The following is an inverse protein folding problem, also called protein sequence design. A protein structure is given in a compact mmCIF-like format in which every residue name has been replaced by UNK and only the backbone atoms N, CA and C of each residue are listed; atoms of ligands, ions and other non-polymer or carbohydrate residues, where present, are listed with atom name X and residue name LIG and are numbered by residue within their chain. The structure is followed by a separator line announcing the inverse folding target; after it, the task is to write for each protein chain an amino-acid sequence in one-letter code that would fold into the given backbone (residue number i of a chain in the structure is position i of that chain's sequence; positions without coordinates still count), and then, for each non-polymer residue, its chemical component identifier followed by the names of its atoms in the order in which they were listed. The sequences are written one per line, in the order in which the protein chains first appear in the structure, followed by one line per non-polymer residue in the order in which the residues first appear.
data_IF_397152885442
#
_entry.id   IF_397152885442
#
_cell.length_a   1.000
_cell.length_b   1.000
_cell.length_c   1.000
_cell.angle_alpha   90.00
_cell.angle_beta   90.00
_cell.angle_gamma   90.00
#
_symmetry.space_group_name_H-M   'P 1'
#
loop_
_entity.id
_entity.type
_entity.pdbx_description
1 polymer ?
#
# COMPACT_ATOMS: atom_id res chain seq x y z
N UNK A 1 4.60 10.16 -16.07
CA UNK A 1 4.07 11.04 -15.63
C UNK A 1 4.64 12.18 -15.00
N UNK A 2 5.02 13.54 -15.34
CA UNK A 2 5.53 14.43 -14.66
C UNK A 2 5.13 15.11 -13.48
N UNK A 3 5.97 14.48 -12.48
CA UNK A 3 5.14 14.63 -11.15
C UNK A 3 5.33 16.60 -10.73
N UNK A 4 5.62 17.25 -11.38
CA UNK A 4 6.36 18.97 -11.17
C UNK A 4 4.55 19.58 -10.53
N UNK A 5 4.99 19.89 -9.60
CA UNK A 5 3.44 20.45 -8.81
C UNK A 5 2.20 19.59 -9.10
N UNK A 6 1.96 18.26 -8.67
CA UNK A 6 1.37 17.42 -8.85
C UNK A 6 1.33 16.87 -7.60
N UNK A 7 0.20 16.69 -6.47
CA UNK A 7 -0.25 16.65 -5.02
C UNK A 7 -0.11 15.07 -5.33
N UNK A 8 0.38 14.94 -4.26
CA UNK A 8 0.47 13.22 -3.60
C UNK A 8 0.08 13.50 -2.37
N UNK A 9 -1.05 12.06 -1.93
CA UNK A 9 -1.09 12.09 -0.89
C UNK A 9 -0.56 10.61 -0.72
N UNK A 10 -0.19 10.15 0.83
CA UNK A 10 0.37 9.23 1.11
C UNK A 10 -0.16 8.64 2.25
N UNK A 11 -0.63 7.39 2.25
CA UNK A 11 -0.83 6.55 3.66
C UNK A 11 -0.11 5.84 4.44
N UNK A 12 0.18 6.09 5.92
CA UNK A 12 1.47 4.99 6.17
C UNK A 12 2.79 5.69 5.79
N UNK A 13 2.83 7.07 5.80
CA UNK A 13 3.77 7.89 5.34
C UNK A 13 5.58 7.70 6.26
N UNK A 14 4.84 6.97 7.43
CA UNK A 14 5.98 7.28 8.68
C UNK A 14 7.06 6.90 8.39
N UNK A 15 6.90 5.74 7.79
CA UNK A 15 7.93 4.40 8.16
C UNK A 15 8.31 3.60 6.54
N UNK A 16 9.25 3.11 6.28
CA UNK A 16 9.16 1.68 5.38
C UNK A 16 9.03 2.40 3.42
N UNK A 17 7.96 1.58 3.18
CA UNK A 17 7.36 1.96 1.34
C UNK A 17 6.85 3.06 1.48
N UNK A 18 6.33 3.48 2.52
CA UNK A 18 5.51 4.74 2.14
C UNK A 18 6.34 6.12 2.74
N UNK A 19 7.07 6.14 3.34
CA UNK A 19 8.37 7.02 3.85
C UNK A 19 8.91 7.01 2.29
N UNK A 20 9.48 5.96 2.15
CA UNK A 20 10.61 6.18 0.14
C UNK A 20 9.86 6.37 -0.77
N UNK A 21 8.63 6.16 -0.99
CA UNK A 21 7.44 6.82 -1.77
C UNK A 21 7.35 8.32 -1.51
N UNK A 22 7.06 8.59 -0.12
CA UNK A 22 7.48 10.29 -0.48
C UNK A 22 8.42 11.08 -0.29
N UNK A 23 9.86 10.58 0.06
CA UNK A 23 10.87 11.21 -0.57
C UNK A 23 10.76 10.71 -2.15
N UNK A 24 10.58 9.99 -2.49
CA UNK A 24 11.36 9.96 -4.13
C UNK A 24 9.69 10.66 -4.94
N UNK A 25 8.86 10.85 -4.46
CA UNK A 25 7.70 11.46 -5.33
C UNK A 25 7.97 12.88 -4.89
N UNK A 26 8.29 13.34 -3.89
CA UNK A 26 9.15 15.32 -3.34
C UNK A 26 10.23 15.28 -4.14
N UNK A 27 11.21 14.45 -4.51
CA UNK A 27 12.22 14.91 -5.83
C UNK A 27 11.83 14.50 -6.81
N UNK A 28 11.03 13.90 -6.95
CA UNK A 28 10.78 14.13 -8.43
C UNK A 28 9.19 15.55 -8.61
N UNK A 29 9.32 16.37 -7.74
CA UNK A 29 8.91 17.70 -7.97
C UNK A 29 7.40 17.72 -7.14
N UNK A 30 7.08 16.44 -6.80
CA UNK A 30 5.29 16.50 -6.57
C UNK A 30 5.82 17.19 -5.04
N UNK A 31 4.23 17.84 -4.53
CA UNK A 31 4.14 18.28 -3.42
C UNK A 31 3.30 16.86 -2.48
N UNK A 32 3.92 16.77 -1.40
CA UNK A 32 3.18 15.33 -0.71
C UNK A 32 3.19 15.57 0.91
N UNK A 33 1.23 15.32 0.72
CA UNK A 33 0.80 15.09 2.02
C UNK A 33 0.85 13.80 2.18
N UNK A 34 1.66 13.53 3.49
CA UNK A 34 2.13 12.31 4.41
C UNK A 34 0.92 12.11 5.01
N UNK A 35 0.61 11.04 5.84
CA UNK A 35 -0.09 10.88 6.18
C UNK A 35 0.38 9.41 7.14
N UNK A 36 -0.29 9.47 8.57
CA UNK A 36 0.12 8.81 9.50
C UNK A 36 -0.21 8.78 11.06
N UNK A 37 -0.47 7.85 11.71
CA UNK A 37 -0.40 8.03 13.27
C UNK A 37 0.42 8.65 14.07
N UNK A 38 1.31 8.11 13.78
CA UNK A 38 2.53 8.43 15.17
C UNK A 38 3.33 9.74 14.19
N UNK A 39 3.06 10.69 15.04
CA UNK A 39 3.41 12.76 15.54
C UNK A 39 4.82 12.48 15.18
N UNK A 40 5.75 11.62 15.92
CA UNK A 40 7.39 12.24 15.79
C UNK A 40 7.78 11.61 14.29
N UNK A 41 7.53 10.67 13.90
CA UNK A 41 8.04 9.86 12.61
C UNK A 41 7.56 10.46 11.60
N UNK A 42 6.05 11.62 11.83
CA UNK A 42 6.03 12.12 10.50
C UNK A 42 6.84 13.91 10.28
N UNK A 43 7.13 14.19 11.76
CA UNK A 43 7.65 14.94 11.75
C UNK A 43 9.67 15.22 11.56
N UNK A 44 10.10 13.59 11.39
CA UNK A 44 10.86 13.38 10.86
C UNK A 44 10.86 12.75 9.53
N UNK A 45 9.98 12.60 8.95
CA UNK A 45 9.64 12.91 7.51
C UNK A 45 9.30 14.08 6.81
N UNK A 46 8.67 14.93 7.70
CA UNK A 46 8.43 16.64 7.09
C UNK A 46 10.15 16.73 7.00
N UNK A 47 10.58 17.03 7.85
CA UNK A 47 12.39 17.27 7.86
C UNK A 47 12.96 16.91 6.90
N UNK A 48 12.66 15.96 5.98
CA UNK A 48 13.67 15.34 5.12
C UNK A 48 12.72 15.83 3.86
N UNK A 49 11.50 15.80 3.44
CA UNK A 49 10.88 16.21 2.88
C UNK A 49 11.39 17.88 2.58
N UNK A 50 11.08 18.95 3.44
CA UNK A 50 11.73 20.48 3.38
C UNK A 50 12.45 20.58 2.30
N UNK A 51 13.55 20.36 2.28
CA UNK A 51 14.71 20.48 1.32
C UNK A 51 14.45 20.34 -0.29
N UNK A 52 13.56 19.41 -0.51
CA UNK A 52 12.99 19.05 -2.06
C UNK A 52 11.95 19.73 -2.40
N UNK A 53 11.08 19.29 -1.06
CA UNK A 53 9.63 19.61 -1.61
C UNK A 53 9.12 20.91 -0.58
N UNK A 54 9.31 22.40 -0.39
CA UNK A 54 8.59 22.82 0.60
C UNK A 54 7.48 22.88 1.38
N UNK A 55 6.79 22.34 -0.10
CA UNK A 55 4.82 22.66 0.18
C UNK A 55 4.68 21.20 0.34
N UNK A 56 5.48 20.15 0.90
CA UNK A 56 4.96 19.33 1.39
C UNK A 56 4.63 19.27 2.90
N UNK A 57 3.41 18.69 3.09
CA UNK A 57 3.08 19.14 4.69
C UNK A 57 2.70 16.97 5.15
N UNK A 58 2.32 17.10 6.43
CA UNK A 58 2.43 15.91 7.17
C UNK A 58 1.02 16.03 7.97
N UNK A 59 -0.13 15.02 8.34
CA UNK A 59 -1.00 15.33 9.15
C UNK A 59 -1.21 13.88 9.88
N UNK A 60 -1.65 13.94 11.40
CA UNK A 60 -1.67 13.33 11.75
C UNK A 60 -2.80 12.21 11.45
N UNK A 61 -2.99 10.81 11.20
CA UNK A 61 -4.34 10.72 10.65
C UNK A 61 -4.24 9.15 11.08
N UNK A 62 -5.45 8.56 11.67
CA UNK A 62 -5.98 7.02 11.24
C UNK A 62 -6.56 6.85 10.23
N UNK A 63 -6.24 6.16 9.00
CA UNK A 63 -7.63 5.65 7.91
C UNK A 63 -8.49 4.87 8.39
N UNK A 64 -8.84 4.55 9.45
CA UNK A 64 -9.57 3.91 9.41
C UNK A 64 -11.28 4.69 10.47
N UNK A 65 -10.71 5.75 10.75
CA UNK A 65 -11.90 6.75 10.85
C UNK A 65 -12.19 8.11 9.30
N UNK A 66 -13.14 7.43 8.85
CA UNK A 66 -13.93 7.71 7.47
C UNK A 66 -14.13 9.31 7.84
N UNK A 67 -14.92 9.64 8.47
CA UNK A 67 -15.16 10.98 8.92
C UNK A 67 -14.26 11.94 8.75
N UNK A 68 -12.66 11.51 9.49
CA UNK A 68 -11.67 12.38 9.38
C UNK A 68 -10.70 12.39 7.85
N UNK A 69 -11.04 11.39 7.52
CA UNK A 69 -9.79 10.95 6.55
C UNK A 69 -10.70 12.15 5.14
N UNK A 70 -12.12 12.33 5.31
CA UNK A 70 -12.70 13.17 3.67
C UNK A 70 -12.44 14.22 4.65
N UNK A 71 -12.53 14.74 5.82
CA UNK A 71 -12.15 16.24 6.18
C UNK A 71 -10.71 16.45 5.64
N UNK A 72 -9.53 15.77 6.07
CA UNK A 72 -8.23 15.89 5.41
C UNK A 72 -8.04 16.03 3.99
N UNK A 73 -8.55 14.98 3.22
CA UNK A 73 -8.61 15.03 1.81
C UNK A 73 -9.05 16.41 1.28
N UNK A 74 -10.79 16.70 1.54
CA UNK A 74 -11.31 17.59 1.23
C UNK A 74 -10.58 19.21 1.61
N UNK A 75 -9.39 19.58 2.49
CA UNK A 75 -8.71 20.43 3.08
C UNK A 75 -7.82 20.25 2.14
N UNK A 76 -6.82 19.50 1.74
CA UNK A 76 -5.95 19.14 1.04
C UNK A 76 -6.02 19.63 -0.17
N UNK A 77 -7.43 19.31 -0.79
CA UNK A 77 -7.91 19.88 -2.03
C UNK A 77 -8.00 21.28 -2.06
N UNK A 78 -8.97 22.04 -0.94
CA UNK A 78 -9.11 23.31 -0.98
C UNK A 78 -7.85 23.84 -0.96
N UNK A 79 -6.73 23.66 -0.06
CA UNK A 79 -5.47 24.37 -0.60
C UNK A 79 -4.94 24.39 -2.15
N UNK A 80 -4.70 23.16 -2.36
CA UNK A 80 -3.93 22.93 -3.96
C UNK A 80 -4.51 23.03 -4.73
N UNK A 81 -5.76 22.75 -4.48
CA UNK A 81 -6.59 23.01 -6.15
C UNK A 81 -6.88 21.51 -6.51
N UNK A 82 -5.92 20.81 -6.36
CA UNK A 82 -5.92 19.02 -6.82
C UNK A 82 -5.88 18.18 -5.74
N UNK A 83 -5.62 16.92 -6.79
CA UNK A 83 -5.12 15.84 -5.76
C UNK A 83 -5.18 14.64 -6.91
N UNK A 84 -3.80 14.89 -7.45
CA UNK A 84 -3.09 13.74 -8.59
C UNK A 84 -2.72 12.25 -8.00
N UNK A 85 -2.30 11.84 -7.28
CA UNK A 85 -1.70 10.44 -6.67
C UNK A 85 -2.57 10.53 -5.55
N UNK A 86 -2.86 9.31 -4.92
CA UNK A 86 -3.39 8.38 -4.00
C UNK A 86 -2.51 6.98 -3.68
N UNK A 87 -1.80 7.14 -2.50
CA UNK A 87 -1.01 6.02 -2.29
C UNK A 87 -1.32 5.09 -1.07
N UNK A 88 -2.04 4.17 -1.21
CA UNK A 88 -2.85 3.22 -0.31
C UNK A 88 -1.93 3.10 0.40
N UNK A 89 -1.39 3.25 1.39
CA UNK A 89 -0.15 2.07 1.96
C UNK A 89 -0.19 1.72 3.42
N UNK A 90 -0.79 2.42 4.21
CA UNK A 90 -1.17 2.02 5.40
C UNK A 90 -1.88 1.03 5.46
N UNK A 91 -1.37 -0.28 6.42
CA UNK A 91 -1.26 -1.36 6.75
C UNK A 91 -1.42 -1.69 8.33
N UNK A 92 -2.23 -3.45 9.14
CA UNK A 92 -1.23 -3.46 9.99
C UNK A 92 -1.38 -4.97 9.82
N UNK A 93 -0.25 -5.64 10.54
CA UNK A 93 -0.13 -6.96 9.85
C UNK A 93 0.04 -8.02 11.05
N UNK A 94 -0.52 -8.97 11.29
CA UNK A 94 -0.01 -9.41 12.48
C UNK A 94 -0.30 -10.92 11.90
N UNK A 95 0.82 -11.84 12.05
CA UNK A 95 0.89 -13.27 12.31
C UNK A 95 0.59 -13.83 13.54
N UNK A 96 -0.23 -14.77 13.53
CA UNK A 96 -0.66 -15.77 14.69
C UNK A 96 -1.49 -17.07 14.09
N UNK A 97 -1.17 -18.37 14.62
CA UNK A 97 -2.02 -19.06 14.11
C UNK A 97 -4.11 -19.17 14.15
N UNK A 98 -4.40 -19.66 13.62
CA UNK A 98 -5.80 -19.67 13.54
C UNK A 98 -6.81 -19.92 14.78
N UNK A 99 -5.59 -20.50 15.56
CA UNK A 99 -6.06 -21.13 17.03
C UNK A 99 -6.14 -20.41 18.04
N UNK A 100 -5.49 -19.13 17.85
CA UNK A 100 -4.90 -17.82 18.54
C UNK A 100 -5.53 -16.69 18.02
N UNK A 101 -5.89 -16.28 16.89
CA UNK A 101 -6.60 -15.51 15.81
C UNK A 101 -8.05 -15.19 16.60
N UNK A 102 -8.33 -13.85 17.22
CA UNK A 102 -9.68 -13.00 17.77
C UNK A 102 -10.40 -12.63 16.76
N UNK A 103 -11.64 -12.34 16.80
CA UNK A 103 -12.44 -11.41 15.86
C UNK A 103 -11.59 -10.36 15.70
N UNK A 104 -11.21 -9.81 16.86
CA UNK A 104 -10.91 -8.45 16.98
C UNK A 104 -9.69 -8.35 15.72
N UNK A 105 -8.83 -9.01 16.11
CA UNK A 105 -7.35 -9.15 14.76
C UNK A 105 -8.29 -8.90 13.23
N UNK A 106 -9.01 -9.93 13.09
CA UNK A 106 -9.84 -10.08 11.68
C UNK A 106 -10.30 -8.60 11.32
N UNK A 107 -11.38 -7.71 12.70
CA UNK A 107 -11.98 -6.88 12.22
C UNK A 107 -10.96 -5.52 11.40
N UNK A 108 -9.74 -5.70 12.58
CA UNK A 108 -8.76 -4.48 12.75
C UNK A 108 -8.14 -4.38 11.32
N UNK A 109 -7.79 -5.54 11.10
CA UNK A 109 -7.21 -6.00 9.47
C UNK A 109 -8.09 -5.06 8.38
N UNK A 110 -9.50 -5.93 8.41
CA UNK A 110 -10.63 -5.38 7.73
C UNK A 110 -10.32 -3.93 7.54
N UNK A 111 -10.62 -3.14 8.93
CA UNK A 111 -10.98 -2.01 9.36
C UNK A 111 -10.22 -0.81 8.61
N UNK A 112 -8.91 -1.28 9.22
CA UNK A 112 -7.41 -0.89 8.59
C UNK A 112 -7.20 -0.67 7.15
N UNK A 113 -7.00 -2.05 6.52
CA UNK A 113 -6.28 -2.51 5.51
C UNK A 113 -7.26 -2.19 4.51
N UNK A 114 -8.08 -2.51 4.37
CA UNK A 114 -9.42 -2.65 3.36
C UNK A 114 -10.16 -1.26 3.37
N UNK A 115 -10.82 -1.07 4.58
CA UNK A 115 -12.05 0.23 4.97
C UNK A 115 -10.89 1.27 4.98
N UNK A 116 -9.73 1.32 5.43
CA UNK A 116 -8.73 2.92 5.54
C UNK A 116 -8.70 3.22 3.71
N UNK A 117 -8.11 2.10 2.91
CA UNK A 117 -7.96 2.17 1.54
C UNK A 117 -9.62 2.63 1.06
N UNK A 118 -10.31 2.31 0.97
CA UNK A 118 -11.59 2.15 0.68
C UNK A 118 -11.86 4.01 1.14
N UNK A 119 -11.85 4.28 1.96
CA UNK A 119 -12.07 5.78 2.63
C UNK A 119 -11.27 6.69 2.06
N UNK A 120 -10.08 6.81 2.10
CA UNK A 120 -9.16 7.31 1.42
C UNK A 120 -9.49 7.73 -0.74
N UNK A 121 -9.86 6.05 -1.06
CA UNK A 121 -10.08 6.74 -2.43
C UNK A 121 -11.88 7.12 -2.71
N UNK A 122 -12.44 6.98 -2.01
CA UNK A 122 -14.08 7.68 -1.74
C UNK A 122 -13.77 9.20 -1.67
N UNK A 123 -12.91 9.48 -1.17
CA UNK A 123 -13.11 10.87 -0.27
C UNK A 123 -11.79 11.44 -1.97
N UNK A 124 -11.17 10.77 -2.20
CA UNK A 124 -10.44 11.60 -3.42
C UNK A 124 -11.55 11.62 -5.00
N UNK A 125 -11.43 10.72 -4.96
CA UNK A 125 -12.68 10.47 -6.54
C UNK A 125 -13.21 11.92 -6.01
N UNK A 126 -13.93 12.36 -6.17
CA UNK A 126 -14.78 13.60 -6.55
C UNK A 126 -13.91 14.98 -7.06
N UNK A 127 -12.22 15.23 -6.35
CA UNK A 127 -11.20 15.80 -6.95
C UNK A 127 -10.53 15.52 -8.36
N UNK A 128 -10.52 14.25 -8.43
CA UNK A 128 -10.02 13.44 -9.57
C UNK A 128 -10.90 13.02 -10.60
N UNK A 129 -12.22 13.20 -10.41
CA UNK A 129 -13.10 13.09 -11.36
C UNK A 129 -13.59 14.35 -12.11
N UNK A 130 -13.57 15.80 -11.57
CA UNK A 130 -13.25 16.84 -11.61
C UNK A 130 -12.29 16.91 -12.45
N UNK A 131 -11.05 16.76 -12.24
CA UNK A 131 -10.03 16.88 -13.19
C UNK A 131 -9.45 15.94 -14.04
N UNK A 132 -10.56 15.11 -14.45
CA UNK A 132 -10.59 14.09 -15.35
C UNK A 132 -8.86 13.51 -15.57
N UNK A 133 -8.56 13.48 -14.58
CA UNK A 133 -7.26 12.52 -14.15
C UNK A 133 -7.26 12.12 -12.97
N UNK A 134 -6.39 11.40 -12.75
CA UNK A 134 -5.70 10.77 -11.31
C UNK A 134 -4.90 9.41 -11.30
N UNK A 135 -4.40 9.15 -10.62
CA UNK A 135 -3.51 7.95 -9.92
C UNK A 135 -4.04 7.02 -8.84
N UNK A 136 -4.21 6.23 -8.35
CA UNK A 136 -4.15 5.71 -6.77
C UNK A 136 -3.51 4.19 -7.00
N UNK A 137 -2.51 4.27 -5.96
CA UNK A 137 -2.18 2.75 -6.03
C UNK A 137 -2.29 2.48 -4.62
N UNK A 138 -2.87 1.05 -4.74
CA UNK A 138 -3.36 0.36 -3.72
C UNK A 138 -2.12 -0.53 -3.19
N UNK A 139 -1.29 -0.39 -2.04
CA UNK A 139 -0.09 -1.43 -1.53
C UNK A 139 -0.33 -2.94 -1.18
N UNK A 140 -0.78 -3.81 -1.92
CA UNK A 140 -1.50 -5.04 -1.82
C UNK A 140 -0.29 -5.96 -0.89
N UNK A 141 -0.55 -7.33 -0.90
CA UNK A 141 0.77 -8.31 -0.80
C UNK A 141 0.40 -9.08 -2.19
N UNK A 142 1.60 -10.15 -1.91
CA UNK A 142 1.22 -11.63 -2.86
C UNK A 142 0.57 -12.73 -1.53
N UNK A 143 0.24 -12.66 -0.08
CA UNK A 143 -0.45 -12.91 0.57
C UNK A 143 -2.14 -13.14 0.02
N UNK A 144 -2.52 -11.80 -0.45
CA UNK A 144 -3.51 -11.81 -1.33
C UNK A 144 -3.99 -12.25 -2.29
N UNK A 145 -2.91 -12.71 -3.17
CA UNK A 145 -3.05 -13.75 -3.85
C UNK A 145 -2.94 -15.31 -3.92
N UNK A 146 -1.89 -15.90 -2.99
CA UNK A 146 -1.75 -16.86 -2.20
C UNK A 146 -1.28 -16.88 -0.59
N UNK A 147 -2.05 -16.75 -0.18
CA UNK A 147 -2.68 -16.99 1.17
C UNK A 147 -1.57 -18.27 1.97
N UNK A 148 -1.00 -17.84 2.84
CA UNK A 148 0.09 -18.57 3.76
C UNK A 148 -0.20 -18.91 5.20
N UNK A 149 -0.14 -20.03 6.11
CA UNK A 149 -0.93 -19.95 7.31
C UNK A 149 0.14 -18.61 8.21
N UNK A 150 -0.79 -18.52 9.04
CA UNK A 150 -1.10 -17.51 10.34
C UNK A 150 -0.66 -16.18 9.61
N UNK A 151 -1.59 -15.97 8.30
CA UNK A 151 -1.78 -14.44 7.91
C UNK A 151 -3.41 -14.66 7.55
N UNK A 152 -4.47 -15.55 7.88
CA UNK A 152 -5.52 -15.60 7.60
C UNK A 152 -6.40 -14.28 7.57
N UNK A 153 -6.09 -13.01 8.75
CA UNK A 153 -7.14 -11.75 8.55
C UNK A 153 -6.14 -11.32 7.63
N UNK A 154 -5.07 -10.72 7.52
CA UNK A 154 -3.97 -9.84 6.66
C UNK A 154 -4.21 -10.55 5.05
N UNK A 155 -4.45 -11.44 5.10
CA UNK A 155 -4.42 -12.19 3.33
C UNK A 155 -5.86 -12.18 2.95
N UNK A 156 -7.12 -12.18 3.95
CA UNK A 156 -7.74 -11.51 3.62
C UNK A 156 -8.58 -10.24 3.01
N UNK A 157 -7.76 -9.69 3.95
CA UNK A 157 -7.74 -7.85 3.61
C UNK A 157 -7.50 -7.24 2.55
N UNK A 158 -5.69 -8.01 2.29
CA UNK A 158 -5.43 -8.16 1.01
C UNK A 158 -5.87 -8.69 -0.39
N UNK A 159 -6.67 -9.54 -0.48
CA UNK A 159 -7.53 -10.28 -1.50
C UNK A 159 -8.79 -8.96 -1.51
N UNK A 160 -9.76 -8.86 -0.51
CA UNK A 160 -10.43 -7.48 -0.45
C UNK A 160 -10.09 -6.47 -0.86
N UNK A 161 -8.68 -5.91 -0.76
CA UNK A 161 -8.09 -4.82 -1.45
C UNK A 161 -7.97 -5.13 -3.18
N UNK A 162 -7.42 -6.02 -2.95
CA UNK A 162 -7.06 -6.80 -4.83
C UNK A 162 -8.44 -6.08 -6.17
N UNK A 163 -9.75 -7.03 -4.88
CA UNK A 163 -10.53 -7.51 -5.79
C UNK A 163 -11.80 -5.96 -6.30
N UNK A 164 -11.95 -5.14 -4.53
CA UNK A 164 -12.36 -3.70 -5.24
C UNK A 164 -11.10 -3.08 -5.89
N UNK A 165 -10.26 -3.27 -6.13
CA UNK A 165 -9.42 -2.27 -6.71
C UNK A 165 -9.51 -2.30 -8.28
N UNK A 166 -9.71 -3.92 -8.93
CA UNK A 166 -10.00 -4.04 -9.88
C UNK A 166 -11.30 -4.07 -10.48
N UNK A 167 -12.09 -3.69 -9.65
CA UNK A 167 -13.93 -3.72 -10.09
C UNK A 167 -13.43 -2.08 -10.32
N UNK A 168 -13.24 -0.94 -9.24
CA UNK A 168 -13.00 0.00 -9.88
C UNK A 168 -12.26 0.85 -11.15
N UNK A 169 -11.26 -0.01 -11.59
CA UNK A 169 -10.32 -0.09 -12.28
C UNK A 169 -11.62 0.31 -13.75
N UNK A 170 -12.62 -0.42 -13.93
CA UNK A 170 -12.91 -0.67 -15.16
C UNK A 170 -14.00 0.54 -15.18
N UNK A 171 -14.67 1.31 -14.18
CA UNK A 171 -15.29 1.98 -14.17
C UNK A 171 -14.59 3.63 -13.64
N UNK A 172 -13.45 3.48 -13.26
CA UNK A 172 -12.71 5.01 -13.24
C UNK A 172 -11.66 5.14 -14.78
N UNK A 173 -11.25 4.16 -15.27
CA UNK A 173 -10.37 4.22 -16.42
C UNK A 173 -11.39 5.20 -17.90
N UNK A 174 -13.00 4.98 -17.76
CA UNK A 174 -13.13 6.34 -19.03
C UNK A 174 -12.86 7.79 -18.21
N UNK A 175 -12.98 7.67 -16.90
CA UNK A 175 -12.89 8.89 -16.50
C UNK A 175 -11.46 9.99 -16.10
N UNK A 176 -10.74 8.92 -16.94
CA UNK A 176 -9.39 9.50 -16.82
C UNK A 176 -8.23 9.22 -15.76
N UNK A 177 -8.87 7.71 -14.30
CA UNK A 177 -8.33 7.72 -13.64
C UNK A 177 -7.96 6.45 -13.33
N UNK A 178 -6.72 6.03 -13.32
CA UNK A 178 -5.82 5.00 -12.85
C UNK A 178 -5.60 4.29 -11.51
N UNK A 179 -6.21 3.42 -11.64
CA UNK A 179 -6.24 2.28 -10.06
C UNK A 179 -5.12 1.22 -10.59
N UNK A 180 -4.41 0.97 -9.53
CA UNK A 180 -3.19 0.35 -9.84
C UNK A 180 -2.88 -0.26 -8.58
N UNK A 181 -2.63 -1.56 -8.39
CA UNK A 181 -2.04 -2.56 -7.49
C UNK A 181 -0.56 -2.97 -7.12
N UNK A 182 -0.20 -2.21 -6.02
CA UNK A 182 1.28 -2.86 -5.99
C UNK A 182 1.37 -4.51 -5.27
N UNK A 183 2.32 -5.74 -5.62
CA UNK A 183 2.79 -6.55 -4.80
C UNK A 183 4.51 -6.06 -4.51
N UNK A 184 4.56 -5.57 -3.17
CA UNK A 184 6.18 -5.13 -3.13
C UNK A 184 7.06 -6.24 -2.97
N UNK A 185 6.47 -7.90 -2.50
CA UNK A 185 7.25 -8.36 -2.30
C UNK A 185 7.78 -8.80 -0.82
N UNK A 186 8.88 -9.55 -0.61
CA UNK A 186 9.29 -9.44 1.05
C UNK A 186 10.54 -8.22 1.14
N UNK A 187 9.54 -6.82 1.82
CA UNK A 187 10.75 -5.41 2.14
C UNK A 187 11.48 -5.70 2.86
N UNK A 188 13.10 -5.87 3.15
CA UNK A 188 13.27 -6.71 3.68
C UNK A 188 14.18 -5.53 5.17
N UNK A 189 14.34 -4.34 4.58
CA UNK A 189 13.91 -3.04 5.10
C UNK A 189 13.09 -2.21 6.10
N UNK A 190 11.97 -3.38 6.17
CA UNK A 190 11.00 -2.37 6.76
C UNK A 190 10.87 -2.69 8.07
N UNK A 191 10.08 -2.01 9.36
CA UNK A 191 10.15 -2.31 11.09
C UNK A 191 9.18 -3.78 10.51
N UNK A 192 8.58 -3.95 9.99
CA UNK A 192 7.50 -5.32 9.93
C UNK A 192 8.91 -6.52 9.79
N UNK A 193 9.61 -6.35 8.36
CA UNK A 193 10.26 -7.32 8.50
C UNK A 193 11.25 -7.70 9.71
N UNK A 194 11.95 -6.19 10.08
CA UNK A 194 12.45 -6.89 11.02
C UNK A 194 12.16 -7.23 12.39
N UNK A 195 10.68 -7.04 12.61
CA UNK A 195 10.52 -7.97 13.83
C UNK A 195 9.99 -9.13 13.55
N UNK A 196 9.74 -9.12 12.55
CA UNK A 196 9.44 -10.84 11.86
C UNK A 196 10.69 -11.46 11.82
N UNK A 197 11.73 -11.25 11.32
CA UNK A 197 12.97 -11.68 11.98
C UNK A 197 13.28 -11.75 13.68
N UNK A 198 13.23 -10.94 14.20
CA UNK A 198 13.19 -10.65 16.06
C UNK A 198 12.27 -12.06 16.44
N UNK A 199 11.34 -11.96 15.80
CA UNK A 199 10.32 -13.05 16.47
C UNK A 199 10.79 -14.66 15.91
N UNK A 200 11.69 -14.74 15.55
CA UNK A 200 12.49 -15.90 14.62
C UNK A 200 11.12 -16.83 13.66
N UNK A 201 10.38 -15.52 13.11
CA UNK A 201 9.64 -15.89 12.20
C UNK A 201 10.45 -16.79 10.77
N UNK A 202 10.00 -17.45 9.95
CA UNK A 202 10.30 -17.70 8.70
C UNK A 202 10.22 -16.97 7.61
N UNK A 203 11.45 -16.56 7.05
CA UNK A 203 11.74 -15.34 6.04
C UNK A 203 12.46 -16.04 4.74
N UNK A 204 11.69 -15.34 3.50
CA UNK A 204 12.11 -15.63 2.36
C UNK A 204 13.76 -15.59 1.99
N UNK A 205 13.79 -16.80 1.27
CA UNK A 205 15.92 -16.46 0.97
C UNK A 205 15.92 -14.84 0.50
N UNK A 206 17.01 -14.48 0.64
CA UNK A 206 17.82 -13.53 0.68
C UNK A 206 17.65 -12.66 -0.66
N UNK A 207 17.75 -14.05 -1.88
CA UNK A 207 17.64 -13.62 -3.53
C UNK A 207 16.22 -12.88 -3.21
N UNK A 208 15.28 -13.18 -2.97
CA UNK A 208 13.54 -12.99 -3.48
C UNK A 208 13.60 -11.07 -2.65
N UNK A 209 14.25 -10.72 -1.58
CA UNK A 209 14.30 -9.61 -0.86
C UNK A 209 14.22 -8.61 -2.00
N UNK A 210 13.25 -7.44 -1.56
CA UNK A 210 13.38 -6.41 -2.01
C UNK A 210 14.04 -4.94 -1.01
N UNK A 211 14.14 -3.94 -1.15
CA UNK A 211 14.00 -2.72 -0.40
C UNK A 211 12.78 -2.06 -0.75
N UNK A 212 12.58 -1.01 0.28
CA UNK A 212 11.49 0.20 0.09
C UNK A 212 11.76 0.99 -1.25
N UNK A 213 13.37 1.44 -1.37
CA UNK A 213 13.74 2.02 -2.71
C UNK A 213 13.43 1.36 -4.05
N UNK A 214 13.64 0.09 -4.06
CA UNK A 214 13.21 -0.74 -4.39
C UNK A 214 11.95 -0.80 -5.34
N UNK A 215 10.49 -1.01 -4.16
CA UNK A 215 9.35 -0.88 -4.57
C UNK A 215 9.25 0.77 -4.89
N UNK A 216 9.69 1.57 -3.96
CA UNK A 216 9.68 2.96 -4.66
C UNK A 216 9.62 3.04 -6.45
N UNK A 217 10.52 2.79 -6.66
CA UNK A 217 11.53 2.80 -8.13
C UNK A 217 10.23 2.55 -8.96
N UNK A 218 9.69 1.14 -8.17
CA UNK A 218 8.38 0.36 -9.42
C UNK A 218 7.43 0.90 -9.57
N UNK A 219 7.09 1.51 -8.16
CA UNK A 219 5.55 2.36 -8.61
C UNK A 219 5.82 3.62 -9.47
N UNK A 220 6.99 4.10 -9.28
CA UNK A 220 7.58 5.98 -9.98
C UNK A 220 7.30 5.66 -11.37
N UNK A 221 8.14 4.55 -11.82
CA UNK A 221 7.57 3.94 -13.13
C UNK A 221 6.54 3.91 -13.85
N UNK A 222 5.21 2.85 -12.96
CA UNK A 222 4.20 2.68 -13.15
C UNK A 222 3.45 3.97 -13.30
N UNK A 223 3.83 5.00 -12.46
CA UNK A 223 2.41 5.86 -12.85
C UNK A 223 2.84 6.21 -14.15
N UNK A 224 3.83 6.17 -14.95
CA UNK A 224 3.21 6.20 -16.62
C UNK A 224 2.44 5.25 -17.40
N UNK A 225 2.26 3.92 -16.57
CA UNK A 225 2.23 2.62 -16.97
C UNK A 225 0.79 2.56 -17.18
N UNK A 226 0.02 2.13 -17.67
CA UNK A 226 -1.77 1.55 -17.48
C UNK A 226 -1.38 0.39 -17.28
N UNK A 227 -0.79 -0.67 -16.72
CA UNK A 227 -0.44 -1.74 -16.27
C UNK A 227 -1.48 -1.79 -14.79
N UNK A 228 -2.36 -2.20 -14.25
CA UNK A 228 -3.37 -3.04 -13.22
C UNK A 228 -2.24 -3.24 -12.10
N UNK A 229 -1.15 -3.92 -12.66
CA UNK A 229 -0.46 -4.95 -11.45
C UNK A 229 1.26 -4.27 -11.31
N UNK A 230 1.49 -3.73 -10.21
CA UNK A 230 2.92 -3.15 -9.87
C UNK A 230 3.82 -4.50 -9.31
N UNK A 231 4.21 -5.21 -9.76
CA UNK A 231 4.69 -6.22 -9.74
C UNK A 231 6.58 -5.87 -9.04
N UNK A 232 6.60 -5.71 -7.75
CA UNK A 232 8.12 -5.23 -7.67
C UNK A 232 9.31 -6.52 -7.61
N UNK A 233 8.27 -7.79 -7.23
CA UNK A 233 9.12 -8.93 -7.61
C UNK A 233 8.73 -9.71 -7.83
N UNK A 234 9.38 -10.53 -8.88
CA UNK A 234 8.90 -10.76 -10.18
C UNK A 234 8.85 -12.76 -10.01
N UNK A 235 9.42 -13.05 -8.76
CA UNK A 235 8.78 -14.70 -8.77
C UNK A 235 8.03 -14.80 -7.80
N UNK A 236 7.46 -13.85 -7.23
CA UNK A 236 6.10 -13.67 -6.42
C UNK A 236 4.86 -13.63 -7.22
N UNK A 237 5.16 -13.59 -8.93
CA UNK A 237 3.86 -13.59 -9.70
C UNK A 237 3.87 -15.34 -10.09
N UNK A 238 4.80 -16.04 -10.03
CA UNK A 238 4.45 -17.40 -10.46
C UNK A 238 3.59 -18.71 -9.55
N UNK A 239 3.56 -18.16 -8.24
CA UNK A 239 2.77 -18.66 -7.26
C UNK A 239 0.73 -18.69 -7.55
N UNK A 240 0.54 -17.67 -7.57
CA UNK A 240 -1.05 -17.72 -8.27
C UNK A 240 -1.15 -18.22 -9.10
N UNK A 241 -0.34 -18.29 -10.56
CA UNK A 241 -0.09 -19.33 -11.37
C UNK A 241 0.09 -20.77 -11.01
N UNK A 242 0.65 -21.31 -10.55
CA UNK A 242 0.73 -22.63 -9.95
C UNK A 242 -0.22 -23.01 -9.11
N UNK A 243 -0.85 -22.02 -8.42
CA UNK A 243 -2.09 -22.36 -7.43
C UNK A 243 -3.44 -22.56 -8.62
N UNK A 244 -3.17 -21.50 -9.22
CA UNK A 244 -4.48 -22.07 -10.48
C UNK A 244 -4.42 -23.07 -11.22
N UNK A 245 -3.28 -23.36 -11.53
CA UNK A 245 -3.23 -25.12 -12.67
C UNK A 245 -2.44 -26.28 -11.83
N UNK A 246 -2.10 -26.33 -10.49
CA UNK A 246 -1.66 -27.27 -9.92
C UNK A 246 -2.17 -27.24 -8.41
N UNK A 247 -3.18 -27.21 -8.09
CA UNK A 247 -4.09 -26.47 -6.53
C UNK A 247 -3.29 -27.53 -5.53
N UNK A 248 -3.53 -28.64 -5.99
CA UNK A 248 -3.02 -29.57 -4.89
C UNK A 248 -1.04 -29.78 -4.70
N UNK A 249 -0.45 -29.51 -5.83
CA UNK A 249 0.59 -29.63 -5.57
C UNK A 249 1.29 -28.06 -4.47
N UNK A 250 0.72 -27.75 -5.24
CA UNK A 250 0.76 -25.75 -4.36
C UNK A 250 0.37 -25.86 -3.07
N UNK A 251 -0.70 -26.61 -2.62
CA UNK A 251 -0.95 -26.77 -1.06
C UNK A 251 -0.11 -27.59 -0.22
N UNK A 252 0.54 -28.44 -0.82
CA UNK A 252 1.66 -29.54 -0.15
C UNK A 252 2.92 -28.59 -0.20
N UNK A 253 3.37 -28.09 -1.51
CA UNK A 253 4.57 -27.29 -1.47
C UNK A 253 4.51 -26.37 0.05
N UNK A 254 3.04 -25.19 0.54
CA UNK A 254 2.99 -24.46 1.21
C UNK A 254 2.94 -25.02 2.44
N UNK A 255 2.48 -25.83 2.72
CA UNK A 255 2.46 -26.61 4.45
C UNK A 255 3.84 -27.44 4.45
N UNK A 256 4.94 -27.50 3.63
CA UNK A 256 6.33 -28.35 4.04
C UNK A 256 6.50 -26.82 4.25
N UNK A 257 7.00 -25.92 3.02
CA UNK A 257 7.50 -24.86 3.26
C UNK A 257 7.28 -23.65 4.16
N UNK A 258 6.30 -23.68 4.79
CA UNK A 258 5.48 -22.48 5.64
C UNK A 258 4.49 -23.25 7.11
N UNK A 259 5.45 -24.02 7.74
CA UNK A 259 4.43 -24.69 8.61
C UNK A 259 3.64 -23.99 9.17
N UNK A 260 2.48 -24.28 9.74
CA UNK A 260 1.38 -23.11 10.58
C UNK A 260 2.51 -23.02 12.38
N UNK A 261 2.23 -21.26 12.20
CA UNK A 261 3.12 -21.07 13.76
C UNK A 261 1.93 -22.10 15.16
#
# INVERSE_FOLDING_TARGET
MDLHGKVAFVTGASMGIGRQLSLDLARGGAVVVGVARGVDTLHELLAALRPVSPRSEIVALDVADAARVREVIDDVVARHGRLDVLINNAAVEERRSILQTTLEDVERAMRVNFGGMVHCTLAALPAMVRQGAGRIVNVSSAVGRSPVPGEAAYAASKAAMIAFSESISYELAPKGIRVQVLFPGYVADTRIAVQARAAGQTVPPRWVHRTAAQVSRAVLRALDDDAFEINAARLETLAPIVRAIAPALYRRAIVRTQPPP
#
